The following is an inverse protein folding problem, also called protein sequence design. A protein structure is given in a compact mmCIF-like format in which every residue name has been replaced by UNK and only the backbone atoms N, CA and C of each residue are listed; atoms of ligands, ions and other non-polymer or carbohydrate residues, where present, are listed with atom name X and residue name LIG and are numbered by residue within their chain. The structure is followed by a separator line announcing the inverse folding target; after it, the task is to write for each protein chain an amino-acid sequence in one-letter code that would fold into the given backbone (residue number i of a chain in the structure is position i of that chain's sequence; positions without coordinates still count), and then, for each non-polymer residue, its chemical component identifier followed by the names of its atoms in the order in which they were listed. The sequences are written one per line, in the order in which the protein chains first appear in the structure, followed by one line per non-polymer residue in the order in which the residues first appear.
data_IF_112226181880
#
_entry.id   IF_112226181880
#
_cell.length_a   1.000
_cell.length_b   1.000
_cell.length_c   1.000
_cell.angle_alpha   90.00
_cell.angle_beta   90.00
_cell.angle_gamma   90.00
#
_symmetry.space_group_name_H-M   'P 1'
#
loop_
_entity.id
_entity.type
_entity.pdbx_description
1 polymer ?
#
# COMPACT_ATOMS: atom_id res chain seq x y z
N UNK A 1 -1.88 10.47 11.32
CA UNK A 1 -0.50 10.90 11.86
C UNK A 1 0.00 10.15 11.32
N UNK A 2 0.22 8.62 10.97
CA UNK A 2 1.00 7.02 11.26
C UNK A 2 1.54 7.03 10.27
N UNK A 3 1.29 6.92 8.71
CA UNK A 3 2.46 6.73 7.72
C UNK A 3 3.58 7.53 7.95
N UNK A 4 2.89 8.80 8.64
CA UNK A 4 4.72 9.94 8.08
C UNK A 4 5.55 9.24 9.32
N UNK A 5 5.22 8.31 10.19
CA UNK A 5 6.09 7.92 11.50
C UNK A 5 6.63 6.70 10.44
N UNK A 6 6.49 6.22 9.72
CA UNK A 6 6.95 5.08 8.64
C UNK A 6 7.83 5.87 7.49
N UNK A 7 7.67 7.14 7.70
CA UNK A 7 8.56 7.60 6.40
C UNK A 7 8.35 7.22 4.86
N UNK A 8 7.37 7.00 4.89
CA UNK A 8 6.39 6.08 3.09
C UNK A 8 5.56 7.30 3.01
N UNK A 9 5.62 7.63 1.58
CA UNK A 9 5.35 8.62 1.04
C UNK A 9 4.05 8.08 0.58
N UNK A 10 2.82 7.96 0.83
CA UNK A 10 1.39 7.99 0.51
C UNK A 10 0.87 9.30 0.10
N UNK A 11 0.17 9.17 -0.99
CA UNK A 11 -0.81 9.90 -1.43
C UNK A 11 -2.42 9.36 -1.17
N UNK A 12 -2.71 10.09 -0.03
CA UNK A 12 -3.83 10.22 0.27
C UNK A 12 -4.88 10.83 -0.62
N UNK A 13 -6.01 9.78 -1.70
CA UNK A 13 -6.46 10.38 -2.64
C UNK A 13 -8.22 10.42 -2.45
N UNK A 14 -8.79 11.23 -2.34
CA UNK A 14 -10.69 11.45 -2.15
C UNK A 14 -11.37 10.93 -2.75
N UNK A 15 -10.86 10.15 -3.22
CA UNK A 15 -11.39 8.76 -4.74
C UNK A 15 -11.26 7.16 -3.69
N UNK A 16 -11.95 6.40 -4.43
CA UNK A 16 -11.71 4.93 -3.78
C UNK A 16 -10.84 3.93 -3.89
N UNK A 17 -9.58 4.87 -4.14
CA UNK A 17 -8.08 4.36 -4.34
C UNK A 17 -6.98 5.06 -3.36
N UNK A 18 -6.12 4.86 -2.92
CA UNK A 18 -5.10 4.96 -2.79
C UNK A 18 -3.54 4.73 -3.27
N UNK A 19 -2.57 6.15 -3.35
CA UNK A 19 -1.36 5.57 -3.92
C UNK A 19 -0.25 5.57 -2.60
N UNK A 20 0.60 4.54 -2.27
CA UNK A 20 1.70 4.06 -1.83
C UNK A 20 2.49 4.08 -2.36
N UNK A 21 4.17 4.92 -2.09
CA UNK A 21 4.95 4.35 -2.24
C UNK A 21 5.74 3.56 -1.16
N UNK A 22 6.07 2.35 -1.61
CA UNK A 22 6.42 1.09 -0.97
C UNK A 22 8.28 0.85 -1.25
N UNK A 23 8.96 1.79 -1.80
CA UNK A 23 10.37 1.62 -2.62
C UNK A 23 10.04 -0.09 -3.33
N UNK A 24 9.59 -0.88 -2.57
CA UNK A 24 9.82 -2.47 -3.59
C UNK A 24 8.38 -3.02 -3.54
N UNK A 25 7.68 -1.86 -4.88
CA UNK A 25 6.04 -2.65 -5.32
C UNK A 25 6.25 -3.92 -5.20
N UNK A 26 7.31 -4.38 -6.00
CA UNK A 26 7.13 -6.21 -6.82
C UNK A 26 6.96 -6.77 -5.52
N UNK A 27 7.68 -6.90 -4.20
CA UNK A 27 8.15 -7.49 -2.94
C UNK A 27 6.95 -7.53 -2.58
N UNK A 28 6.39 -6.62 -1.97
CA UNK A 28 5.47 -6.08 -1.15
C UNK A 28 3.81 -6.21 -2.18
N UNK A 29 3.42 -6.03 -3.02
CA UNK A 29 2.21 -6.27 -4.34
C UNK A 29 1.84 -8.33 -3.44
N UNK A 30 2.88 -9.41 -3.45
CA UNK A 30 2.42 -10.21 -3.43
C UNK A 30 2.11 -10.59 -1.91
N UNK A 31 2.53 -9.73 -1.25
CA UNK A 31 2.74 -9.89 0.78
C UNK A 31 1.48 -9.21 1.10
N UNK A 32 1.20 -7.83 0.17
CA UNK A 32 -0.28 -7.71 0.75
C UNK A 32 -1.77 -8.44 -0.05
N UNK A 33 -1.49 -9.32 -1.15
CA UNK A 33 -2.12 -9.91 -1.92
C UNK A 33 -2.58 -11.17 -0.99
N UNK A 34 -1.54 -11.58 -0.91
CA UNK A 34 -1.74 -13.45 0.67
C UNK A 34 -2.59 -12.30 1.78
N UNK A 35 -2.67 -10.86 1.97
CA UNK A 35 -3.06 -10.95 3.17
C UNK A 35 -4.70 -10.24 2.98
N UNK A 36 -5.45 -10.48 1.53
CA UNK A 36 -6.37 -9.73 0.97
C UNK A 36 -6.73 -9.05 0.39
N UNK A 37 -5.72 -7.68 0.42
CA UNK A 37 -5.65 -6.46 -0.07
C UNK A 37 -4.98 -6.89 -1.93
N UNK A 38 -6.03 -6.21 -2.33
CA UNK A 38 -5.87 -6.34 -3.57
C UNK A 38 -5.37 -4.79 -4.42
N UNK A 39 -3.83 -4.89 -4.90
CA UNK A 39 -2.99 -4.09 -4.92
C UNK A 39 -3.05 -3.79 -6.84
N UNK A 40 -2.87 -2.84 -7.16
CA UNK A 40 -2.26 -2.82 -8.52
C UNK A 40 -0.59 -2.31 -8.83
N UNK A 41 0.17 -2.96 -9.28
CA UNK A 41 1.58 -2.59 -9.21
C UNK A 41 1.52 -1.14 -10.90
N UNK A 42 2.29 -0.29 -10.13
CA UNK A 42 2.39 0.72 -11.97
C UNK A 42 3.68 0.68 -12.30
N UNK A 43 3.79 -0.52 -12.47
CA UNK A 43 5.58 -0.93 -12.79
C UNK A 43 5.29 -0.49 -14.22
N UNK A 44 4.12 -1.00 -15.17
CA UNK A 44 3.96 -0.70 -16.07
C UNK A 44 4.38 1.08 -16.55
N UNK A 45 3.69 1.64 -15.79
CA UNK A 45 4.24 3.25 -15.87
C UNK A 45 5.45 3.66 -15.29
N UNK A 46 6.71 2.53 -15.43
CA UNK A 46 7.79 3.17 -14.82
C UNK A 46 7.81 3.61 -13.13
N UNK A 47 6.68 3.52 -12.28
CA UNK A 47 6.51 3.92 -11.02
C UNK A 47 6.66 2.43 -10.25
N UNK A 48 7.82 1.66 -10.57
CA UNK A 48 7.82 0.40 -10.02
C UNK A 48 8.16 0.67 -8.08
N UNK A 49 8.38 1.65 -7.89
CA UNK A 49 7.95 1.89 -6.48
C UNK A 49 6.55 2.42 -6.22
N UNK A 50 5.67 2.31 -6.68
CA UNK A 50 4.22 2.70 -6.20
C UNK A 50 3.15 1.45 -6.51
N UNK A 51 2.08 1.64 -5.47
CA UNK A 51 1.33 0.47 -5.44
C UNK A 51 -0.12 1.49 -5.39
N UNK A 52 -0.96 0.41 -6.71
CA UNK A 52 -2.30 1.76 -6.25
C UNK A 52 -3.30 0.40 -5.58
N UNK A 53 -3.97 1.08 -4.03
CA UNK A 53 -4.20 0.38 -3.78
C UNK A 53 -5.85 0.72 -3.49
N UNK A 54 -6.67 -0.48 -3.82
CA UNK A 54 -8.13 0.39 -3.95
C UNK A 54 -8.43 0.33 -2.44
N UNK A 55 -9.23 1.29 -2.36
CA UNK A 55 -9.66 1.64 -0.95
C UNK A 55 -11.20 1.50 -0.34
N UNK A 56 -11.88 0.26 0.26
CA UNK A 56 -13.41 0.02 0.51
C UNK A 56 -13.75 0.57 1.59
N UNK A 57 -14.30 -0.06 2.49
CA UNK A 57 -14.85 -0.11 4.04
C UNK A 57 -13.70 1.04 4.56
N UNK A 58 -14.20 1.58 5.96
CA UNK A 58 -12.76 1.98 7.01
C UNK A 58 -12.31 0.80 7.83
N UNK A 59 -12.99 0.01 7.78
CA UNK A 59 -12.71 -1.73 8.32
C UNK A 59 -11.02 -2.20 7.26
N UNK A 60 -11.50 -1.99 6.19
CA UNK A 60 -10.10 -2.37 5.13
C UNK A 60 -9.20 -1.57 5.13
N UNK A 61 -9.48 -0.22 5.39
CA UNK A 61 -8.37 0.70 5.11
C UNK A 61 -7.68 0.58 6.80
N UNK A 62 -8.04 0.25 7.60
CA UNK A 62 -7.27 -0.20 8.97
C UNK A 62 -6.68 -1.56 8.70
N UNK A 63 -6.64 -1.71 8.60
CA UNK A 63 -6.08 -3.88 7.74
C UNK A 63 -5.41 -3.37 6.98
N UNK A 64 -5.18 -2.72 6.28
CA UNK A 64 -4.27 -2.44 4.83
C UNK A 64 -3.31 -1.85 5.47
N UNK A 65 -3.76 -0.53 6.51
CA UNK A 65 -2.29 0.03 7.53
C UNK A 65 -1.77 -0.78 8.36
N UNK A 66 -2.55 -1.67 8.94
CA UNK A 66 -1.33 -2.80 9.88
C UNK A 66 -0.48 -3.99 9.10
N UNK A 67 -1.39 -4.27 7.57
CA UNK A 67 -0.47 -5.16 7.04
C UNK A 67 0.39 -4.31 6.45
N UNK A 68 0.11 -3.39 6.18
CA UNK A 68 1.50 -2.43 5.25
C UNK A 68 2.36 -2.47 6.84
N UNK A 69 2.14 -1.80 7.50
CA UNK A 69 3.02 -1.75 8.86
C UNK A 69 3.80 -3.26 9.39
N UNK A 70 3.42 -4.00 9.16
CA UNK A 70 3.44 -5.72 9.65
C UNK A 70 4.43 -6.16 8.41
N UNK A 71 4.44 -5.91 7.13
CA UNK A 71 5.08 -6.11 5.92
C UNK A 71 6.40 -5.67 5.89
N UNK A 72 6.46 -4.17 6.58
CA UNK A 72 7.55 -3.11 6.86
C UNK A 72 8.14 -3.73 8.01
N UNK A 73 7.48 -3.98 9.14
CA UNK A 73 8.30 -4.48 10.48
C UNK A 73 8.77 -5.70 10.26
N UNK A 74 8.38 -6.65 9.10
CA UNK A 74 9.31 -8.24 8.64
C UNK A 74 10.37 -7.90 7.52
N UNK A 75 10.51 -6.69 7.40
CA UNK A 75 11.50 -7.24 6.20
C UNK A 75 12.36 -5.88 6.75
#
# INVERSE_FOLDING_TARGET
KQFDALGLGFVKSYANFVMVNVGDAAGICPALLQQGVIVRLLADYGLNEWLRITVGTPEDNTRLIDTLRDTLESM
#
